data_IF_422750734935
#
_entry.id   IF_422750734935
#
_cell.length_a   1.000
_cell.length_b   1.000
_cell.length_c   1.000
_cell.angle_alpha   90.00
_cell.angle_beta   90.00
_cell.angle_gamma   90.00
#
_symmetry.space_group_name_H-M   'P 1'
#
loop_
_entity.id
_entity.type
_entity.pdbx_description
1 polymer ?
#
# COMPACT_ATOMS: atom_id res chain seq x y z
N UNK A 1 -5.17 4.80 21.85
CA UNK A 1 -6.24 4.03 21.02
C UNK A 1 -6.10 2.88 20.01
N UNK A 2 -5.68 2.99 18.97
CA UNK A 2 -5.07 1.99 17.86
C UNK A 2 -5.05 0.81 18.28
N UNK A 3 -4.22 0.69 19.21
CA UNK A 3 -3.30 -0.77 19.72
C UNK A 3 -4.83 -1.28 20.42
N UNK A 4 -5.73 -0.45 21.13
CA UNK A 4 -6.86 -1.30 21.69
C UNK A 4 -8.10 -1.63 20.83
N UNK A 5 -8.21 -1.26 19.71
CA UNK A 5 -9.23 -1.68 19.35
C UNK A 5 -8.82 -2.64 17.89
N UNK A 6 -7.68 -2.40 17.34
CA UNK A 6 -7.31 -3.39 16.46
C UNK A 6 -5.15 -4.07 16.71
N UNK A 7 -5.53 -5.05 15.96
CA UNK A 7 -4.08 -5.38 15.81
C UNK A 7 -2.95 -5.30 14.91
N UNK A 8 -3.43 -3.87 14.94
CA UNK A 8 -2.72 -3.08 13.92
C UNK A 8 -2.80 -2.82 12.51
N UNK A 9 -2.89 -2.00 11.84
CA UNK A 9 -3.27 -1.76 10.34
C UNK A 9 -1.72 -1.59 9.58
N UNK A 10 -1.98 -2.62 8.56
CA UNK A 10 -0.36 -2.74 7.81
C UNK A 10 -0.88 -2.00 6.45
N UNK A 11 -0.21 -1.43 5.65
CA UNK A 11 -0.22 -1.05 4.22
C UNK A 11 0.85 -1.73 3.73
N UNK A 12 0.40 -2.22 2.50
CA UNK A 12 1.39 -2.71 1.51
C UNK A 12 1.31 -2.24 0.04
N UNK A 13 2.00 -2.08 -0.80
CA UNK A 13 1.64 -2.37 -2.38
C UNK A 13 2.34 -3.99 -2.65
N UNK A 14 1.37 -4.00 -4.16
CA UNK A 14 1.97 -5.32 -4.82
C UNK A 14 1.68 -5.47 -6.10
N UNK A 15 2.85 -5.97 -6.61
CA UNK A 15 2.53 -5.92 -8.03
C UNK A 15 2.20 -7.38 -9.12
N UNK A 16 1.30 -7.14 -9.73
CA UNK A 16 1.03 -8.99 -10.07
C UNK A 16 1.06 -8.53 -11.54
N UNK A 17 1.11 -9.69 -12.52
CA UNK A 17 0.98 -9.83 -13.91
C UNK A 17 -0.96 -10.50 -13.79
N UNK A 18 -1.36 -10.33 -15.24
CA UNK A 18 -2.90 -10.59 -15.38
C UNK A 18 -2.45 -12.61 -15.58
N UNK A 19 -3.28 -13.35 -15.19
CA UNK A 19 -3.32 -14.94 -15.57
C UNK A 19 -3.20 -14.74 -16.98
N UNK A 20 -4.05 -13.78 -17.00
CA UNK A 20 -4.53 -14.51 -18.95
C UNK A 20 -3.41 -13.52 -19.98
N UNK A 21 -3.18 -12.31 -19.62
CA UNK A 21 -1.99 -11.66 -20.22
C UNK A 21 -0.70 -11.15 -19.48
N UNK A 22 0.21 -11.68 -19.73
CA UNK A 22 1.35 -11.31 -18.93
C UNK A 22 1.95 -9.58 -19.18
N UNK A 23 1.47 -9.08 -19.75
CA UNK A 23 1.46 -7.75 -20.41
C UNK A 23 1.16 -6.51 -20.15
N UNK A 24 -0.67 -7.42 -19.46
CA UNK A 24 -1.11 -6.69 -18.45
C UNK A 24 -0.94 -6.73 -17.07
N UNK A 25 -0.32 -5.61 -16.23
CA UNK A 25 -0.24 -5.43 -14.57
C UNK A 25 -1.36 -5.41 -13.86
N UNK A 26 -1.54 -5.71 -12.70
CA UNK A 26 -2.33 -5.23 -11.43
C UNK A 26 -1.50 -4.53 -10.35
N UNK A 27 -1.56 -3.60 -9.99
CA UNK A 27 -1.05 -2.74 -9.07
C UNK A 27 -1.94 -2.51 -8.22
N UNK A 28 -1.69 -3.27 -6.88
CA UNK A 28 -2.61 -3.17 -5.55
C UNK A 28 -1.78 -2.15 -4.00
N UNK A 29 -2.60 -1.29 -3.84
CA UNK A 29 -2.18 -0.58 -2.33
C UNK A 29 -2.98 -1.58 -1.09
N UNK A 30 -2.92 -2.07 -0.59
CA UNK A 30 -3.78 -3.19 0.29
C UNK A 30 -3.26 -2.41 1.66
N UNK A 31 -4.62 -1.99 2.34
CA UNK A 31 -4.47 -1.84 4.05
C UNK A 31 -5.53 -2.43 4.59
N UNK A 32 -4.74 -3.33 5.44
CA UNK A 32 -5.01 -4.55 6.49
C UNK A 32 -5.45 -3.63 7.89
N UNK A 33 -6.18 -4.51 8.62
CA UNK A 33 -6.25 -4.94 9.91
C UNK A 33 -7.30 -5.84 10.18
N UNK A 34 -6.84 -6.75 11.66
CA UNK A 34 -8.16 -7.21 12.45
C UNK A 34 -8.23 -6.48 13.78
N UNK A 35 -8.99 -7.71 14.01
CA UNK A 35 -10.10 -6.87 15.46
C UNK A 35 -10.55 -7.78 15.91
N UNK A 36 -10.89 -7.86 17.12
CA UNK A 36 -12.45 -8.27 17.92
C UNK A 36 -13.65 -8.10 16.66
N UNK A 37 -14.80 -9.05 17.23
CA UNK A 37 -15.60 -8.67 16.52
C UNK A 37 -16.76 -7.44 17.32
N UNK A 38 -16.34 -6.89 18.69
CA UNK A 38 -16.98 -6.18 19.13
C UNK A 38 -16.12 -4.26 18.72
N UNK A 39 -15.19 -4.69 17.95
CA UNK A 39 -14.35 -3.59 17.25
C UNK A 39 -14.52 -3.35 15.69
N UNK A 40 -15.26 -3.94 15.64
CA UNK A 40 -15.12 -3.73 14.06
C UNK A 40 -15.60 -2.75 13.57
N UNK A 41 -16.92 -2.05 13.54
CA UNK A 41 -16.58 -0.64 13.62
C UNK A 41 -15.97 0.46 13.65
N UNK A 42 -15.21 0.50 14.76
CA UNK A 42 -13.87 1.19 15.29
C UNK A 42 -12.85 1.31 13.95
N UNK A 43 -12.65 -0.17 14.23
CA UNK A 43 -11.72 -0.32 12.79
C UNK A 43 -11.83 -0.08 11.47
N UNK A 44 -13.04 -0.18 11.13
CA UNK A 44 -13.46 0.58 9.98
C UNK A 44 -13.07 2.15 10.17
N UNK A 45 -13.38 2.38 10.65
CA UNK A 45 -13.63 4.04 10.80
C UNK A 45 -11.93 4.23 10.83
N UNK A 46 -11.37 3.81 11.45
CA UNK A 46 -9.67 3.70 11.65
C UNK A 46 -8.80 3.21 10.26
N UNK A 47 -9.59 2.56 9.63
CA UNK A 47 -8.81 2.01 8.31
C UNK A 47 -9.20 3.33 7.36
N UNK A 48 -10.26 3.73 7.38
CA UNK A 48 -11.00 4.92 6.56
C UNK A 48 -10.10 6.18 7.01
N UNK A 49 -10.03 6.87 8.18
CA UNK A 49 -9.22 7.77 8.37
C UNK A 49 -7.87 7.73 8.58
N UNK A 50 -6.91 6.57 8.30
CA UNK A 50 -5.97 6.42 7.88
C UNK A 50 -5.86 6.45 6.15
N UNK A 51 -7.05 6.35 5.23
CA UNK A 51 -6.47 6.57 4.05
C UNK A 51 -6.81 7.92 3.63
N UNK A 52 -7.85 8.45 4.50
CA UNK A 52 -8.29 9.97 3.95
C UNK A 52 -7.84 10.99 4.79
N UNK A 53 -6.74 10.80 5.69
CA UNK A 53 -6.58 11.72 6.70
C UNK A 53 -5.30 11.80 6.69
N UNK A 54 -4.14 11.49 5.55
CA UNK A 54 -2.78 11.55 5.34
C UNK A 54 -2.53 13.19 5.30
N UNK A 55 -1.28 13.18 6.41
CA UNK A 55 -0.53 14.55 6.67
C UNK A 55 0.78 14.70 5.70
N UNK A 56 0.97 15.30 4.90
CA UNK A 56 2.46 15.75 4.11
C UNK A 56 2.73 16.99 4.63
N UNK A 57 2.16 17.27 5.86
CA UNK A 57 3.48 18.66 6.52
C UNK A 57 3.91 18.55 7.68
N UNK A 58 3.96 17.26 8.04
CA UNK A 58 5.40 17.00 8.88
C UNK A 58 6.89 16.69 8.19
N UNK A 59 7.33 17.97 7.44
CA UNK A 59 8.59 17.39 6.77
C UNK A 59 9.72 16.61 7.28
N UNK A 60 9.31 17.22 8.90
CA UNK A 60 10.83 16.68 9.22
C UNK A 60 10.85 15.06 9.58
N UNK A 61 8.84 14.87 10.16
CA UNK A 61 9.11 13.47 10.14
C UNK A 61 8.80 12.70 8.71
N UNK A 62 9.12 13.34 7.69
CA UNK A 62 8.97 12.21 6.62
C UNK A 62 10.34 12.20 6.14
N UNK A 63 11.37 13.18 6.33
CA UNK A 63 12.44 13.14 6.00
C UNK A 63 12.88 11.96 6.76
N UNK A 64 13.47 11.78 8.23
CA UNK A 64 13.51 10.94 8.96
C UNK A 64 12.75 9.67 9.17
N UNK A 65 11.47 9.25 8.40
CA UNK A 65 11.18 8.02 7.87
C UNK A 65 11.59 7.50 6.38
N UNK A 66 12.42 8.93 5.72
CA UNK A 66 12.82 8.24 4.17
C UNK A 66 14.16 7.65 4.80
N UNK A 67 14.67 8.45 5.37
CA UNK A 67 16.55 8.10 5.74
C UNK A 67 16.02 6.67 6.85
N UNK A 68 15.30 6.80 7.02
CA UNK A 68 15.18 4.98 7.88
C UNK A 68 15.18 3.91 7.18
N UNK A 69 13.80 4.18 6.12
CA UNK A 69 13.77 3.10 4.74
C UNK A 69 14.82 2.83 3.89
N UNK A 70 15.65 4.32 4.24
CA UNK A 70 16.87 4.39 2.69
C UNK A 70 18.31 3.32 3.83
N UNK A 71 18.31 3.34 5.09
CA UNK A 71 19.37 2.35 5.89
C UNK A 71 18.93 0.80 5.66
N UNK A 72 17.30 0.72 6.36
CA UNK A 72 17.27 -0.65 6.03
C UNK A 72 17.11 -0.97 4.68
N UNK A 73 16.92 -0.38 3.60
CA UNK A 73 17.22 -1.21 2.00
C UNK A 73 18.62 -1.15 1.74
N UNK A 74 19.96 -0.16 2.07
CA UNK A 74 21.04 -0.53 1.98
C UNK A 74 21.00 -1.57 3.29
N UNK A 75 21.28 -1.90 3.86
CA UNK A 75 21.56 -2.87 4.90
C UNK A 75 21.31 -3.97 4.53
N UNK A 76 20.10 -4.26 3.72
CA UNK A 76 19.96 -5.40 3.35
C UNK A 76 19.99 -6.33 1.98
N UNK A 77 21.52 -4.97 1.09
CA UNK A 77 21.41 -5.69 0.13
C UNK A 77 22.55 -6.66 -0.10
N UNK A 78 23.59 -6.53 1.19
CA UNK A 78 24.25 -8.04 1.30
C UNK A 78 23.68 -9.07 1.93
N UNK A 79 22.17 -9.11 2.21
CA UNK A 79 21.12 -10.32 2.42
C UNK A 79 20.89 -10.88 1.46
N UNK A 80 20.38 -9.74 0.57
CA UNK A 80 19.21 -9.97 -0.46
C UNK A 80 19.60 -10.11 -1.65
N UNK A 81 21.05 -9.78 -1.70
CA UNK A 81 22.28 -9.91 -2.94
C UNK A 81 21.64 -10.68 -3.81
N UNK A 82 21.73 -12.03 -4.14
CA UNK A 82 21.13 -12.50 -4.63
C UNK A 82 20.00 -12.70 -5.45
N UNK A 83 18.63 -12.28 -4.54
CA UNK A 83 17.16 -11.93 -5.04
C UNK A 83 17.61 -10.94 -5.78
N UNK A 84 17.87 -9.61 -5.66
CA UNK A 84 18.08 -8.35 -6.54
C UNK A 84 18.81 -8.01 -7.59
N UNK A 85 19.70 -9.67 -7.73
CA UNK A 85 20.29 -10.22 -8.85
C UNK A 85 19.61 -11.12 -9.92
N UNK A 86 18.47 -10.99 -9.19
CA UNK A 86 17.60 -12.54 -9.89
C UNK A 86 16.46 -11.55 -10.74
N UNK A 87 15.75 -10.02 -9.78
CA UNK A 87 14.92 -9.35 -9.84
C UNK A 87 15.52 -8.43 -11.28
N UNK A 88 17.22 -8.26 -10.99
CA UNK A 88 17.13 -7.51 -12.17
C UNK A 88 17.37 -8.29 -13.59
N UNK A 89 18.11 -9.04 -13.08
CA UNK A 89 17.74 -10.66 -14.71
C UNK A 89 16.18 -10.60 -15.16
N UNK A 90 15.46 -10.62 -14.36
CA UNK A 90 13.99 -10.95 -14.95
C UNK A 90 12.95 -9.50 -15.21
N UNK A 91 13.60 -8.67 -14.63
CA UNK A 91 12.98 -7.24 -14.86
C UNK A 91 12.94 -7.07 -16.54
N UNK A 92 13.66 -7.37 -17.69
CA UNK A 92 13.01 -7.13 -18.67
C UNK A 92 11.76 -8.46 -19.61
N UNK A 93 11.33 -9.60 -18.52
CA UNK A 93 10.96 -10.66 -18.76
C UNK A 93 8.83 -10.14 -18.98
N UNK A 94 8.62 -9.23 -18.37
CA UNK A 94 7.08 -8.67 -18.26
C UNK A 94 7.43 -7.23 -17.59
N UNK A 95 6.20 -6.44 -17.64
CA UNK A 95 5.99 -5.36 -17.37
C UNK A 95 5.57 -5.24 -15.86
N UNK A 96 5.29 -6.18 -14.66
CA UNK A 96 5.22 -6.66 -13.28
C UNK A 96 6.32 -7.13 -13.15
N UNK A 97 7.42 -7.48 -13.87
CA UNK A 97 8.66 -7.63 -13.30
C UNK A 97 9.71 -6.53 -13.14
N UNK A 98 9.87 -5.49 -14.15
CA UNK A 98 10.31 -4.33 -14.44
C UNK A 98 9.75 -3.25 -13.31
N UNK A 99 8.34 -3.02 -13.09
CA UNK A 99 8.08 -2.36 -12.07
C UNK A 99 8.16 -2.91 -10.62
N UNK A 100 8.28 -4.31 -10.48
CA UNK A 100 9.04 -4.97 -9.30
C UNK A 100 10.10 -4.35 -8.88
N UNK A 101 11.00 -4.34 -10.08
CA UNK A 101 11.90 -3.93 -9.97
C UNK A 101 13.01 -2.39 -9.53
N UNK A 102 12.07 -1.94 -10.55
CA UNK A 102 11.59 -0.41 -10.28
C UNK A 102 11.22 0.12 -8.36
N UNK A 103 10.50 -0.49 -8.06
CA UNK A 103 9.76 -0.64 -6.60
C UNK A 103 10.81 -0.91 -5.90
N UNK A 104 11.35 -2.53 -5.64
CA UNK A 104 11.59 -2.92 -4.67
C UNK A 104 13.25 -2.98 -4.88
N UNK A 105 13.42 -3.64 -5.65
CA UNK A 105 14.73 -4.30 -6.91
C UNK A 105 15.73 -3.07 -6.62
N UNK A 106 17.10 -3.26 -7.58
CA UNK A 106 18.33 -1.95 -7.10
C UNK A 106 17.76 -1.06 -7.63
N UNK A 107 17.01 -0.67 -8.44
CA UNK A 107 16.66 0.73 -9.36
C UNK A 107 15.82 1.27 -8.02
N UNK A 108 15.01 0.49 -7.72
CA UNK A 108 13.97 1.29 -6.39
C UNK A 108 14.59 1.48 -5.08
N UNK A 109 16.13 0.91 -5.03
CA UNK A 109 17.03 1.38 -3.36
C UNK A 109 17.67 2.70 -4.32
N UNK A 110 17.99 2.61 -5.87
CA UNK A 110 18.95 3.86 -6.23
C UNK A 110 17.35 5.06 -5.78
N UNK A 111 16.33 5.06 -6.74
CA UNK A 111 15.23 5.98 -6.60
C UNK A 111 15.40 6.45 -5.08
N UNK A 112 15.21 5.46 -3.99
CA UNK A 112 14.78 5.99 -3.03
C UNK A 112 16.54 6.83 -2.11
N UNK A 113 17.50 6.71 -2.42
CA UNK A 113 18.63 7.31 -2.46
C UNK A 113 18.57 8.64 -2.81
N UNK A 114 18.05 8.97 -4.45
CA UNK A 114 17.77 10.09 -4.82
C UNK A 114 16.64 10.73 -3.92
N UNK A 115 15.32 10.45 -3.27
CA UNK A 115 14.46 11.06 -3.21
C UNK A 115 14.95 11.50 -1.84
N UNK A 116 15.70 10.65 -0.89
CA UNK A 116 16.52 11.27 0.37
C UNK A 116 16.95 12.21 0.20
N UNK A 117 17.85 12.73 -1.17
CA UNK A 117 18.84 13.42 -1.64
C UNK A 117 17.84 14.85 -1.59
N UNK A 118 17.13 14.63 -2.55
CA UNK A 118 16.59 15.45 -2.65
C UNK A 118 15.50 16.36 -1.80
N UNK A 119 14.82 15.62 -0.55
CA UNK A 119 14.38 16.01 0.52
C UNK A 119 15.21 16.99 1.39
N UNK A 120 16.38 17.09 1.25
CA UNK A 120 17.70 17.57 1.86
C UNK A 120 17.59 19.03 1.63
N UNK A 121 17.33 19.57 -0.18
CA UNK A 121 17.00 20.55 -0.13
C UNK A 121 15.71 20.92 -0.40
N UNK A 122 15.49 22.30 -0.22
CA UNK A 122 13.59 22.80 0.28
C UNK A 122 12.92 23.26 -0.79
N UNK A 123 13.62 23.35 -2.09
CA UNK A 123 13.00 23.76 -3.43
C UNK A 123 12.44 22.06 -3.89
N UNK A 124 13.55 21.02 -3.95
CA UNK A 124 13.24 19.55 -4.61
C UNK A 124 12.22 19.11 -3.24
N UNK A 125 12.34 19.33 -1.76
CA UNK A 125 11.54 18.76 -1.19
C UNK A 125 9.86 19.50 -1.37
N UNK A 126 9.81 20.47 -1.81
CA UNK A 126 8.00 20.62 -2.08
C UNK A 126 7.95 19.89 -3.48
N UNK A 127 8.94 20.01 -4.32
CA UNK A 127 8.39 19.03 -5.05
C UNK A 127 7.81 17.64 -5.27
N UNK A 128 8.92 17.08 -4.13
CA UNK A 128 8.77 15.51 -3.96
C UNK A 128 6.80 15.87 -2.69
N UNK A 129 7.48 16.62 -1.51
CA UNK A 129 5.89 16.73 -1.13
C UNK A 129 4.29 16.77 -1.76
N UNK A 130 4.35 18.03 -3.19
CA UNK A 130 3.50 18.01 -3.98
C UNK A 130 3.24 16.41 -4.56
N UNK A 131 4.05 16.01 -5.11
CA UNK A 131 4.21 14.63 -5.49
C UNK A 131 3.49 13.44 -4.90
N UNK A 132 3.89 13.16 -3.34
CA UNK A 132 3.35 12.77 -2.61
C UNK A 132 1.40 13.27 -2.35
N UNK A 133 1.00 14.17 -2.48
CA UNK A 133 -0.39 14.67 -2.52
C UNK A 133 -0.66 14.22 -3.36
N UNK A 134 -0.17 14.29 -5.05
CA UNK A 134 -0.81 14.22 -6.02
C UNK A 134 -0.74 12.35 -6.08
N UNK A 135 -0.19 11.47 -5.73
CA UNK A 135 -0.32 10.23 -5.36
C UNK A 135 -1.29 9.57 -4.24
N UNK A 136 -1.69 10.53 -3.38
CA UNK A 136 -2.56 10.32 -2.55
C UNK A 136 -4.15 10.75 -2.99
N UNK A 137 -3.81 11.39 -4.15
CA UNK A 137 -5.16 11.74 -4.34
C UNK A 137 -5.62 10.57 -5.40
N UNK A 138 -4.71 10.50 -6.22
CA UNK A 138 -5.25 9.45 -7.32
C UNK A 138 -5.40 8.53 -6.84
N UNK A 139 -4.69 7.89 -5.09
CA UNK A 139 -4.79 6.24 -4.72
C UNK A 139 -6.67 6.45 -3.98
N UNK A 140 -6.77 7.76 -3.25
CA UNK A 140 -8.55 8.04 -3.08
C UNK A 140 -9.34 7.89 -3.96
N UNK A 141 -8.98 8.00 -5.59
CA UNK A 141 -10.16 8.11 -6.95
C UNK A 141 -9.79 6.66 -7.37
N UNK A 142 -9.03 5.86 -6.90
CA UNK A 142 -8.94 4.34 -7.65
C UNK A 142 -10.13 3.27 -7.15
N UNK A 143 -10.49 2.52 -7.84
CA UNK A 143 -11.33 1.76 -7.55
C UNK A 143 -10.21 0.98 -6.20
N UNK A 144 -11.77 0.49 -5.33
CA UNK A 144 -11.91 0.20 -4.22
C UNK A 144 -12.25 -0.96 -4.14
N UNK A 145 -11.34 -2.71 -3.41
CA UNK A 145 -11.95 -4.12 -3.10
C UNK A 145 -11.99 -4.40 -1.70
N UNK A 146 -13.09 -4.92 -1.79
CA UNK A 146 -12.95 -5.50 -0.06
C UNK A 146 -12.84 -6.82 0.56
N UNK A 147 -11.70 -6.97 0.74
CA UNK A 147 -12.31 -8.45 1.71
C UNK A 147 -12.36 -8.83 2.97
N UNK A 148 -13.53 -9.03 3.35
CA UNK A 148 -13.76 -9.38 4.81
C UNK A 148 -13.53 -10.93 5.22
N UNK A 149 -13.18 -11.14 5.78
CA UNK A 149 -12.72 -12.48 6.94
C UNK A 149 -13.33 -12.62 7.96
N UNK A 150 -14.69 -13.13 8.54
CA UNK A 150 -14.92 -12.95 9.93
C UNK A 150 -16.38 -14.63 9.62
N UNK A 151 -16.77 -14.39 10.95
CA UNK A 151 -17.48 -16.18 11.27
C UNK A 151 -18.84 -15.48 10.65
N UNK A 152 -19.42 -16.31 9.98
CA UNK A 152 -20.81 -16.37 9.34
C UNK A 152 -21.66 -15.85 10.16
N UNK A 153 -21.97 -16.02 10.83
CA UNK A 153 -22.46 -14.89 11.99
C UNK A 153 -22.76 -13.36 12.31
N UNK A 154 -21.67 -13.25 12.05
CA UNK A 154 -21.27 -11.81 11.90
C UNK A 154 -20.84 -11.02 10.76
N UNK A 155 -20.74 -11.70 9.40
CA UNK A 155 -20.67 -11.32 7.91
C UNK A 155 -21.61 -10.17 7.51
N UNK A 156 -22.99 -10.27 7.97
CA UNK A 156 -23.80 -9.22 7.62
C UNK A 156 -23.52 -8.26 8.40
N UNK A 157 -23.76 -8.04 9.37
CA UNK A 157 -23.51 -6.53 10.34
C UNK A 157 -22.04 -6.47 9.92
N UNK A 158 -20.81 -6.34 9.51
CA UNK A 158 -19.41 -6.22 9.39
C UNK A 158 -19.84 -5.56 8.09
N UNK A 159 -20.36 -6.06 7.38
CA UNK A 159 -20.44 -5.97 5.82
C UNK A 159 -21.37 -4.52 6.11
N UNK A 160 -22.66 -4.58 6.75
CA UNK A 160 -23.62 -3.40 6.52
C UNK A 160 -22.64 -2.27 7.22
N UNK A 161 -22.10 -2.03 8.44
CA UNK A 161 -20.93 -1.22 8.68
C UNK A 161 -19.62 -0.66 7.32
N UNK A 162 -19.43 -1.57 6.96
CA UNK A 162 -18.49 -1.32 5.62
C UNK A 162 -19.14 -0.55 4.64
N UNK A 163 -19.70 -0.90 4.60
CA UNK A 163 -20.83 -0.10 3.48
C UNK A 163 -21.59 1.13 3.60
N UNK A 164 -21.69 1.63 5.17
CA UNK A 164 -21.93 3.05 5.92
C UNK A 164 -20.78 3.39 5.68
N UNK A 165 -19.38 3.31 5.87
CA UNK A 165 -18.34 4.12 6.45
C UNK A 165 -17.92 4.67 4.93
N UNK A 166 -17.83 3.21 4.13
CA UNK A 166 -17.24 3.09 2.71
C UNK A 166 -17.89 3.59 1.30
N UNK A 167 -19.25 4.71 1.84
CA UNK A 167 -20.28 4.60 0.55
C UNK A 167 -19.96 5.21 -0.42
N UNK A 168 -18.59 4.83 -1.26
CA UNK A 168 -18.01 5.49 -2.56
C UNK A 168 -18.93 4.47 -3.40
N UNK A 169 -19.79 4.91 -4.75
CA UNK A 169 -19.72 4.32 -5.84
C UNK A 169 -18.47 3.52 -6.41
N UNK A 170 -18.80 1.83 -6.24
CA UNK A 170 -18.03 0.93 -6.43
C UNK A 170 -18.59 0.86 -8.24
N UNK A 171 -17.83 1.62 -9.21
CA UNK A 171 -17.90 1.03 -10.40
C UNK A 171 -17.43 -0.15 -11.19
N UNK A 172 -17.40 -0.97 -9.59
CA UNK A 172 -16.30 -2.46 -9.89
C UNK A 172 -18.47 -3.51 -9.80
N UNK A 173 -17.79 -4.36 -10.93
CA UNK A 173 -18.92 -5.49 -10.04
C UNK A 173 -18.05 -6.39 -9.21
N UNK A 174 -19.37 -6.70 -8.28
CA UNK A 174 -19.06 -7.33 -6.94
C UNK A 174 -18.44 -8.61 -7.46
N UNK A 175 -17.46 -8.99 -7.27
CA UNK A 175 -16.84 -10.42 -7.29
C UNK A 175 -17.26 -11.86 -6.46
N UNK A 176 -17.87 -12.11 -7.17
CA UNK A 176 -18.20 -13.72 -6.93
C UNK A 176 -17.22 -14.28 -5.26
N UNK A 177 -18.03 -14.67 -4.69
CA UNK A 177 -17.66 -15.22 -3.58
C UNK A 177 -17.30 -16.15 -3.63
N UNK A 178 -15.87 -16.53 -3.13
CA UNK A 178 -15.27 -17.52 -2.94
C UNK A 178 -15.39 -18.17 -1.72
N UNK A 179 -16.49 -19.29 -1.61
CA UNK A 179 -16.90 -20.24 -0.60
C UNK A 179 -15.63 -21.04 -0.56
N UNK A 180 -14.96 -20.93 0.51
CA UNK A 180 -14.22 -22.32 0.81
C UNK A 180 -14.85 -23.33 1.61
N UNK A 181 -15.44 -24.26 1.17
CA UNK A 181 -15.55 -25.18 1.81
C UNK A 181 -14.95 -26.12 3.08
#
# INVERSE_FOLDING_TARGET
WQAQISGGVNCFSSIHSNLQDVQKTHALLTFSSKSLVRNHAAVTELLNATIAQVRFDEDQRLRELIEQICARKESSITAQGHGLAMGLASSRMSPAAHLSHCSGGLAGIQGLKLLRDKMADADERSKVLMGFQQLHQAIAQADTQFLLIAEKQHQEQVLAELAAVWNRPSNGSVGSHLSLA
#
